data_IF_042382817316
#
_entry.id   IF_042382817316
#
_cell.length_a   1.000
_cell.length_b   1.000
_cell.length_c   1.000
_cell.angle_alpha   90.00
_cell.angle_beta   90.00
_cell.angle_gamma   90.00
#
_symmetry.space_group_name_H-M   'P 1'
#
loop_
_entity.id
_entity.type
_entity.pdbx_description
1 polymer ?
#
# COMPACT_ATOMS: atom_id res chain seq x y z
N UNK A 1 -29.04 -15.38 4.39
CA UNK A 1 -27.44 -15.15 4.58
C UNK A 1 -27.87 -13.81 5.49
N UNK A 2 -27.13 -14.05 6.63
CA UNK A 2 -27.06 -12.73 7.58
C UNK A 2 -26.32 -11.74 7.06
N UNK A 3 -26.43 -10.20 7.23
CA UNK A 3 -26.26 -8.94 6.64
C UNK A 3 -24.59 -9.04 7.44
N UNK A 4 -24.43 -9.78 8.50
CA UNK A 4 -22.76 -9.87 8.82
C UNK A 4 -21.76 -10.64 7.91
N UNK A 5 -22.27 -11.57 6.99
CA UNK A 5 -21.48 -12.44 6.06
C UNK A 5 -20.86 -11.66 4.90
N UNK A 6 -21.94 -11.24 4.72
CA UNK A 6 -22.22 -10.30 3.55
C UNK A 6 -20.90 -8.72 3.71
N UNK A 7 -21.27 -8.60 4.74
CA UNK A 7 -19.71 -7.44 5.41
C UNK A 7 -18.51 -7.86 4.94
N UNK A 8 -18.46 -8.89 5.64
CA UNK A 8 -16.93 -9.87 5.96
C UNK A 8 -16.48 -10.25 5.16
N UNK A 9 -17.46 -10.51 3.45
CA UNK A 9 -16.94 -10.87 2.61
C UNK A 9 -16.70 -9.79 1.30
N UNK A 10 -17.30 -8.49 1.91
CA UNK A 10 -16.50 -6.91 1.27
C UNK A 10 -15.55 -6.87 2.29
N UNK A 11 -15.45 -6.66 3.59
CA UNK A 11 -14.25 -6.50 4.05
C UNK A 11 -12.92 -7.39 3.73
N UNK A 12 -13.07 -8.59 3.19
CA UNK A 12 -12.06 -9.79 2.59
C UNK A 12 -11.73 -9.12 1.27
N UNK A 13 -12.58 -8.39 0.66
CA UNK A 13 -12.53 -8.58 -0.91
C UNK A 13 -11.72 -7.22 -0.82
N UNK A 14 -11.54 -5.73 0.15
CA UNK A 14 -11.17 -4.67 0.20
C UNK A 14 -9.51 -4.87 0.79
N UNK A 15 -9.91 -5.67 1.58
CA UNK A 15 -7.83 -5.85 2.13
C UNK A 15 -7.73 -6.59 1.08
N UNK A 16 -7.85 -7.50 0.24
CA UNK A 16 -7.32 -8.48 -1.29
C UNK A 16 -7.06 -6.80 -2.48
N UNK A 17 -7.95 -6.20 -2.58
CA UNK A 17 -7.66 -4.90 -3.34
C UNK A 17 -6.52 -3.77 -2.97
N UNK A 18 -6.37 -3.75 -1.48
CA UNK A 18 -5.55 -2.79 -0.65
C UNK A 18 -4.25 -3.44 -0.95
N UNK A 19 -3.93 -4.94 -0.69
CA UNK A 19 -2.90 -5.72 -0.95
C UNK A 19 -2.34 -5.85 -1.97
N UNK A 20 -3.21 -5.79 -3.40
CA UNK A 20 -2.88 -5.20 -4.73
C UNK A 20 -2.08 -4.13 -5.10
N UNK A 21 -2.83 -3.18 -4.71
CA UNK A 21 -2.61 -1.50 -4.71
C UNK A 21 -1.13 -1.33 -4.02
N UNK A 22 -0.76 -2.25 -2.91
CA UNK A 22 0.51 -2.43 -2.04
C UNK A 22 1.79 -2.88 -2.66
N UNK A 23 1.30 -4.21 -3.19
CA UNK A 23 2.79 -4.74 -4.55
C UNK A 23 2.29 -3.69 -5.37
N UNK A 24 1.59 -3.49 -6.22
CA UNK A 24 2.28 -2.30 -7.71
C UNK A 24 2.78 -0.91 -6.77
N UNK A 25 2.17 -0.22 -5.53
CA UNK A 25 3.49 0.43 -5.18
C UNK A 25 4.70 0.01 -4.78
N UNK A 26 4.65 -1.01 -4.42
CA UNK A 26 6.21 -1.94 -4.26
C UNK A 26 7.00 -2.02 -5.24
N UNK A 27 6.70 -2.62 -6.48
CA UNK A 27 6.99 -2.26 -7.41
C UNK A 27 7.23 -1.04 -8.04
N UNK A 28 6.47 -0.36 -8.03
CA UNK A 28 6.80 1.07 -8.55
C UNK A 28 7.76 1.66 -8.30
N UNK A 29 7.81 1.83 -6.40
CA UNK A 29 9.18 2.45 -5.75
C UNK A 29 11.01 1.41 -6.37
N UNK A 30 10.23 0.37 -6.32
CA UNK A 30 11.66 -0.33 -6.77
C UNK A 30 11.83 -0.16 -8.73
N UNK A 31 10.76 0.43 -9.60
CA UNK A 31 11.47 0.42 -10.81
C UNK A 31 11.98 1.64 -10.82
N UNK A 32 11.23 2.73 -9.96
CA UNK A 32 11.25 4.35 -9.74
C UNK A 32 13.03 4.52 -9.08
N UNK A 33 13.38 3.51 -8.55
CA UNK A 33 14.91 3.89 -8.42
C UNK A 33 15.77 4.38 -9.45
N UNK A 34 15.98 4.11 -10.37
CA UNK A 34 15.96 4.65 -11.72
C UNK A 34 15.93 6.32 -11.79
N UNK A 35 15.20 7.16 -11.27
CA UNK A 35 14.62 8.56 -11.45
C UNK A 35 15.95 9.27 -9.90
N UNK A 36 16.27 8.52 -9.08
CA UNK A 36 17.62 8.81 -7.97
C UNK A 36 18.92 8.67 -8.67
N UNK A 37 18.66 8.38 -10.16
CA UNK A 37 20.38 7.24 -10.24
C UNK A 37 20.35 8.26 -11.75
N UNK A 38 19.68 9.56 -12.36
CA UNK A 38 19.92 10.18 -13.53
C UNK A 38 21.30 10.50 -13.56
N UNK A 39 22.13 10.42 -14.61
CA UNK A 39 22.94 11.38 -14.80
C UNK A 39 23.18 12.69 -15.52
N UNK A 40 23.85 13.55 -15.65
CA UNK A 40 23.51 14.44 -16.67
C UNK A 40 24.23 14.14 -17.69
N UNK A 41 23.88 14.80 -18.70
CA UNK A 41 23.74 14.25 -20.30
C UNK A 41 25.39 15.14 -20.85
N UNK A 42 26.17 15.75 -20.25
CA UNK A 42 27.00 17.06 -20.00
C UNK A 42 27.62 17.60 -19.02
N UNK A 43 28.69 18.08 -19.00
CA UNK A 43 29.18 19.19 -18.14
C UNK A 43 28.59 20.31 -17.94
N UNK A 44 27.73 20.62 -18.84
CA UNK A 44 27.78 21.97 -19.23
C UNK A 44 26.36 22.63 -18.33
N UNK A 45 26.68 23.86 -18.10
CA UNK A 45 25.70 24.09 -16.24
C UNK A 45 24.13 23.65 -17.21
N UNK A 46 23.53 23.85 -17.97
CA UNK A 46 22.19 23.00 -18.25
C UNK A 46 21.77 21.60 -18.28
N UNK A 47 22.66 21.06 -18.94
CA UNK A 47 22.80 19.31 -18.23
C UNK A 47 23.19 19.06 -16.78
N UNK A 48 23.94 19.52 -15.98
CA UNK A 48 23.87 19.38 -14.57
C UNK A 48 22.85 20.32 -13.98
N UNK A 49 21.95 21.41 -14.46
CA UNK A 49 20.83 22.24 -14.10
C UNK A 49 19.46 20.68 -13.74
N UNK A 50 19.39 20.46 -15.47
CA UNK A 50 18.53 19.15 -16.01
C UNK A 50 18.66 18.57 -14.81
N UNK A 51 20.02 17.67 -14.69
CA UNK A 51 20.29 16.59 -13.94
C UNK A 51 19.17 16.78 -12.49
N UNK A 52 20.04 17.75 -11.58
CA UNK A 52 19.45 18.25 -10.22
C UNK A 52 17.99 18.14 -10.42
N UNK A 53 17.40 18.66 -11.33
CA UNK A 53 15.58 18.80 -10.88
C UNK A 53 15.33 17.38 -11.18
N UNK A 54 15.82 16.72 -12.01
CA UNK A 54 15.21 15.31 -12.19
C UNK A 54 15.49 14.32 -10.92
N UNK A 55 16.56 14.55 -10.23
CA UNK A 55 17.22 13.96 -8.81
C UNK A 55 16.26 14.30 -8.50
N UNK A 56 15.96 15.46 -7.98
CA UNK A 56 15.04 16.08 -6.81
C UNK A 56 13.49 15.48 -7.07
N UNK A 57 13.42 15.75 -7.97
CA UNK A 57 11.69 14.93 -8.27
C UNK A 57 11.66 13.71 -8.34
N UNK A 58 12.45 13.01 -8.82
CA UNK A 58 12.75 11.80 -8.35
C UNK A 58 12.57 11.44 -6.79
N UNK A 59 13.12 11.94 -5.86
CA UNK A 59 13.79 11.94 -5.06
C UNK A 59 11.98 12.16 -4.17
N UNK A 60 11.58 13.03 -4.78
CA UNK A 60 9.88 13.89 -4.19
C UNK A 60 8.98 12.41 -4.30
N UNK A 61 9.11 11.84 -5.62
CA UNK A 61 8.49 10.78 -6.04
C UNK A 61 8.22 9.47 -5.24
N UNK A 62 9.65 9.27 -4.63
CA UNK A 62 10.24 7.88 -4.11
C UNK A 62 9.58 7.99 -2.45
N UNK A 63 9.76 9.14 -2.09
CA UNK A 63 9.53 9.70 -0.78
C UNK A 63 7.79 9.56 -0.40
N UNK A 64 7.29 9.94 -1.36
CA UNK A 64 5.55 9.57 -1.78
C UNK A 64 5.26 8.82 -2.14
N UNK A 65 6.11 7.90 -2.25
CA UNK A 65 5.53 6.11 -2.51
C UNK A 65 5.64 5.76 -0.92
N UNK A 66 7.44 5.74 -0.86
CA UNK A 66 7.35 5.27 0.46
C UNK A 66 6.28 5.40 1.29
N UNK A 67 5.57 6.51 1.72
CA UNK A 67 4.88 7.46 2.66
C UNK A 67 2.84 6.57 2.34
N UNK A 68 3.23 6.50 1.43
CA UNK A 68 1.85 6.15 1.03
C UNK A 68 1.40 4.64 0.98
N UNK A 69 2.99 3.64 0.76
CA UNK A 69 3.09 2.42 1.25
C UNK A 69 3.14 2.12 3.03
N UNK A 70 3.79 2.91 3.53
CA UNK A 70 3.52 2.75 5.26
C UNK A 70 2.10 3.24 5.51
N UNK A 71 1.55 4.20 4.87
CA UNK A 71 -0.13 4.42 4.89
C UNK A 71 -1.26 3.35 4.88
N UNK A 72 -0.93 2.65 3.79
CA UNK A 72 -1.49 1.70 3.29
C UNK A 72 -1.35 0.53 3.55
N UNK A 73 -0.25 -0.10 4.10
CA UNK A 73 0.43 -1.15 5.30
C UNK A 73 -0.54 -0.75 6.28
N UNK A 74 -0.41 -0.36 7.45
CA UNK A 74 -1.33 0.19 8.48
C UNK A 74 -2.84 0.28 8.61
N UNK A 75 -3.07 0.58 7.05
CA UNK A 75 -4.92 0.64 7.10
C UNK A 75 -4.96 -1.06 6.87
N UNK A 76 -3.77 -1.81 5.75
CA UNK A 76 -4.84 -3.76 5.96
C UNK A 76 -4.24 -4.20 6.97
N UNK A 77 -3.16 -3.84 7.90
CA UNK A 77 -2.84 -4.34 9.23
C UNK A 77 -4.56 -4.44 10.42
N UNK A 78 -5.16 -2.82 10.51
CA UNK A 78 -6.24 -2.67 11.05
C UNK A 78 -7.27 -3.62 10.24
N UNK A 79 -7.52 -3.33 8.95
CA UNK A 79 -8.69 -4.03 8.39
C UNK A 79 -8.84 -5.89 8.93
N UNK A 80 -7.32 -6.26 8.91
CA UNK A 80 -7.55 -7.48 9.53
C UNK A 80 -7.69 -8.03 10.99
N UNK A 81 -7.12 -7.08 11.69
CA UNK A 81 -7.35 -7.22 12.90
C UNK A 81 -8.66 -6.92 12.98
N UNK A 82 -9.85 -6.15 12.54
CA UNK A 82 -10.67 -5.98 12.67
C UNK A 82 -11.84 -7.09 12.18
N UNK A 83 -11.44 -8.11 10.91
CA UNK A 83 -11.97 -9.27 10.16
C UNK A 83 -11.44 -10.27 11.51
N UNK A 84 -10.13 -10.13 12.21
CA UNK A 84 -10.03 -11.41 12.72
C UNK A 84 -11.05 -11.34 14.08
N UNK A 85 -10.95 -10.81 14.70
CA UNK A 85 -12.18 -9.96 15.52
C UNK A 85 -13.07 -10.52 15.49
N UNK A 86 -13.97 -9.81 14.45
CA UNK A 86 -15.30 -10.21 13.96
C UNK A 86 -15.30 -11.83 13.55
N UNK A 87 -14.35 -12.42 13.47
CA UNK A 87 -14.86 -13.75 13.12
C UNK A 87 -14.58 -14.64 14.16
N UNK A 88 -13.67 -14.19 15.35
CA UNK A 88 -13.74 -14.71 16.27
C UNK A 88 -15.17 -14.29 17.16
N UNK A 89 -15.84 -13.03 16.88
CA UNK A 89 -17.20 -12.87 18.01
C UNK A 89 -18.40 -13.96 17.11
N UNK A 90 -18.56 -14.09 15.77
CA UNK A 90 -19.34 -15.02 15.25
C UNK A 90 -18.99 -16.23 15.48
N UNK A 91 -17.84 -16.95 15.44
CA UNK A 91 -17.66 -18.39 16.30
C UNK A 91 -18.07 -18.53 17.34
N UNK A 92 -17.60 -17.52 18.37
CA UNK A 92 -17.83 -17.85 19.58
C UNK A 92 -19.40 -17.85 20.14
N UNK A 93 -20.04 -16.79 19.40
CA UNK A 93 -21.76 -16.99 18.99
C UNK A 93 -22.16 -17.95 18.66
N UNK A 94 -21.52 -18.79 17.35
CA UNK A 94 -21.87 -20.11 16.74
C UNK A 94 -21.98 -21.26 17.96
N UNK A 95 -20.93 -20.98 18.58
CA UNK A 95 -20.51 -22.33 19.78
C UNK A 95 -21.04 -22.00 20.81
N UNK A 96 -21.73 -20.74 21.47
CA UNK A 96 -22.48 -20.65 22.31
C UNK A 96 -23.91 -21.05 22.21
N UNK A 97 -24.40 -20.67 20.75
CA UNK A 97 -25.91 -21.07 20.68
C UNK A 97 -26.26 -22.45 20.01
N UNK A 98 -25.06 -23.32 20.54
CA UNK A 98 -25.51 -24.52 20.45
C UNK A 98 -26.14 -25.68 21.22
N UNK A 99 -27.22 -26.38 21.30
CA UNK A 99 -28.07 -26.80 21.96
C UNK A 99 -27.62 -27.89 22.60
#
# INVERSE_FOLDING_TARGET
>A
MSGTKVDLDTLRAAIKEYESIYLDLEKAHTTGDALVKVEAAGEDRPSVVYNNWALTAGAAHQKSNDELRKVLRTRILNLKATLAQYETTEQGNKDTFKP
#
